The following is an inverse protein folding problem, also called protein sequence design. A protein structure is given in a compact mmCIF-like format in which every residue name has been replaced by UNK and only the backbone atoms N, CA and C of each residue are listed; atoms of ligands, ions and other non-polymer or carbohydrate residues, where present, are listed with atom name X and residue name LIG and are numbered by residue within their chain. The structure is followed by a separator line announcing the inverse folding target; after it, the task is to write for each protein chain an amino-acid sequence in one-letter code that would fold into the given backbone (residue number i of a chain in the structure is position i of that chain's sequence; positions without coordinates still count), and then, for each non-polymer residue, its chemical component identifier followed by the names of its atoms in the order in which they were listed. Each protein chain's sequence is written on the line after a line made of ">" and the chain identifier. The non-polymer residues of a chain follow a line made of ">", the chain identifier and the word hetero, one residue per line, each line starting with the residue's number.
data_IF_346410993157
#
_entry.id   IF_346410993157
#
_cell.length_a   1.000
_cell.length_b   1.000
_cell.length_c   1.000
_cell.angle_alpha   90.00
_cell.angle_beta   90.00
_cell.angle_gamma   90.00
#
_symmetry.space_group_name_H-M   'P 1'
#
loop_
_entity.id
_entity.type
_entity.pdbx_description
1 polymer ?
#
# COMPACT_ATOMS: atom_id res chain seq x y z
N UNK A 1 2.58 9.35 -25.38
CA UNK A 1 1.36 10.37 -24.67
C UNK A 1 1.88 11.92 -25.18
N UNK A 2 0.72 12.42 -25.27
CA UNK A 2 0.94 13.95 -25.74
C UNK A 2 1.31 14.80 -23.78
N UNK A 3 2.52 15.39 -24.45
CA UNK A 3 3.15 16.09 -23.39
C UNK A 3 2.12 16.92 -22.85
N UNK A 4 2.43 17.00 -21.82
CA UNK A 4 1.87 17.96 -20.49
C UNK A 4 0.40 17.38 -20.18
N UNK A 5 0.02 15.35 -20.13
CA UNK A 5 -0.60 14.88 -19.96
C UNK A 5 -0.73 14.91 -18.19
N UNK A 6 -1.91 15.38 -17.68
CA UNK A 6 -1.78 15.42 -15.88
C UNK A 6 -2.03 14.27 -15.54
N UNK A 7 -2.70 13.42 -16.29
CA UNK A 7 -3.71 12.29 -15.82
C UNK A 7 -3.08 11.40 -14.68
N UNK A 8 -1.67 11.08 -15.50
CA UNK A 8 -0.76 9.91 -14.66
C UNK A 8 0.26 10.66 -14.33
N UNK A 9 0.63 11.78 -13.35
CA UNK A 9 1.44 12.23 -12.85
C UNK A 9 1.41 11.64 -11.16
N UNK A 10 2.45 11.75 -11.03
CA UNK A 10 2.10 10.95 -9.01
C UNK A 10 2.17 12.13 -8.19
N UNK A 11 1.22 11.96 -7.25
CA UNK A 11 1.76 12.98 -5.78
C UNK A 11 1.62 12.09 -4.73
N UNK A 12 1.52 13.00 -3.64
CA UNK A 12 2.19 12.04 -2.18
C UNK A 12 1.01 11.11 -2.23
N UNK A 13 -0.08 11.25 -2.61
CA UNK A 13 -1.05 10.33 -2.18
C UNK A 13 -0.85 8.95 -3.16
N UNK A 14 -0.98 7.90 -2.43
CA UNK A 14 -0.92 6.51 -2.49
C UNK A 14 -1.61 6.24 -3.41
N UNK A 15 -1.21 5.76 -4.85
CA UNK A 15 -1.83 5.12 -6.11
C UNK A 15 -1.24 3.94 -6.12
N UNK A 16 -2.12 3.32 -7.42
CA UNK A 16 -1.54 1.95 -7.72
C UNK A 16 -1.19 0.86 -7.04
N UNK A 17 -2.25 1.02 -6.18
CA UNK A 17 -2.02 -0.30 -4.93
C UNK A 17 -2.12 -1.54 -5.34
N UNK A 18 -1.76 -2.35 -5.24
CA UNK A 18 -1.78 -4.16 -5.76
C UNK A 18 -1.33 -5.03 -4.56
N UNK A 19 -2.22 -5.75 -4.32
CA UNK A 19 -1.54 -6.74 -3.02
C UNK A 19 -1.05 -8.20 -4.06
N UNK A 20 -0.73 -8.82 -3.68
CA UNK A 20 -0.34 -10.09 -4.55
C UNK A 20 0.31 -11.21 -3.41
N UNK A 21 0.04 -12.58 -3.41
CA UNK A 21 0.13 -13.57 -2.55
C UNK A 21 1.65 -13.97 -2.61
N UNK A 22 2.12 -13.92 -1.67
CA UNK A 22 3.89 -14.61 -0.80
C UNK A 22 3.54 -16.25 -2.10
N UNK A 23 5.01 -16.64 -2.00
CA UNK A 23 5.10 -18.15 -2.38
C UNK A 23 4.06 -19.13 -1.83
N UNK A 24 4.00 -18.21 -0.24
CA UNK A 24 3.17 -19.34 0.52
C UNK A 24 1.81 -18.38 0.92
N UNK A 25 0.78 -18.26 0.06
CA UNK A 25 -0.34 -17.39 0.56
C UNK A 25 -1.20 -17.84 1.92
N UNK A 26 -0.78 -18.69 2.44
CA UNK A 26 -1.43 -18.75 3.68
C UNK A 26 -0.96 -17.91 4.70
N UNK A 27 0.62 -17.45 4.36
CA UNK A 27 1.67 -17.08 5.84
C UNK A 27 2.25 -15.73 5.28
N UNK A 28 1.95 -14.95 3.91
CA UNK A 28 2.29 -14.23 3.36
C UNK A 28 2.05 -13.66 2.89
N UNK A 29 1.79 -12.20 2.30
CA UNK A 29 1.65 -11.29 0.74
C UNK A 29 2.57 -9.84 0.76
N UNK A 30 2.27 -9.14 -0.68
CA UNK A 30 2.92 -7.99 -0.28
C UNK A 30 2.09 -6.81 -1.36
N UNK A 31 2.59 -5.89 -0.81
CA UNK A 31 2.00 -4.71 -0.99
C UNK A 31 2.53 -3.66 -1.86
N UNK A 32 2.12 -3.78 -3.13
CA UNK A 32 2.77 -2.17 -3.99
C UNK A 32 2.03 -1.40 -4.44
N UNK A 33 3.10 0.11 -4.24
CA UNK A 33 2.27 1.27 -4.60
C UNK A 33 3.06 2.04 -5.12
N UNK A 34 2.14 3.60 -5.40
CA UNK A 34 3.28 4.77 -6.13
C UNK A 34 2.95 5.51 -5.45
N UNK A 35 4.05 6.51 -4.88
CA UNK A 35 3.46 8.05 -5.33
C UNK A 35 4.77 8.82 -5.46
N UNK A 36 4.59 10.49 -5.73
CA UNK A 36 5.58 11.07 -5.84
C UNK A 36 6.48 10.69 -5.16
N UNK A 37 8.01 11.61 -5.19
CA UNK A 37 9.02 11.56 -4.68
C UNK A 37 9.56 11.92 -3.51
N UNK A 38 8.07 12.66 -2.91
CA UNK A 38 8.19 14.02 -2.06
C UNK A 38 8.22 12.77 -0.44
N UNK A 39 7.61 11.21 -0.69
CA UNK A 39 7.51 9.77 0.07
C UNK A 39 8.53 9.25 0.19
N UNK A 40 9.27 9.62 1.63
CA UNK A 40 10.40 8.82 1.90
C UNK A 40 10.54 8.26 2.80
N UNK A 41 9.61 8.08 3.73
CA UNK A 41 9.06 6.67 4.63
C UNK A 41 8.29 6.14 4.49
N UNK A 42 7.59 5.42 3.44
CA UNK A 42 6.94 4.65 2.94
C UNK A 42 6.46 3.32 4.22
N UNK A 43 5.67 3.40 4.64
CA UNK A 43 5.20 2.06 5.40
C UNK A 43 3.56 1.66 5.10
N UNK A 44 3.93 0.32 5.31
CA UNK A 44 2.17 -0.54 5.04
C UNK A 44 1.54 -0.63 7.29
N UNK A 45 0.36 -0.52 7.19
CA UNK A 45 0.16 -0.77 8.68
C UNK A 45 -0.86 -1.98 8.54
N UNK A 46 -0.33 -2.98 9.27
CA UNK A 46 -1.88 -4.38 9.01
C UNK A 46 -2.03 -4.85 10.53
N UNK A 47 -3.56 -5.00 10.22
CA UNK A 47 -4.04 -5.50 11.67
C UNK A 47 -5.05 -6.64 11.13
N UNK A 48 -5.13 -7.35 11.93
CA UNK A 48 -6.24 -8.43 12.49
C UNK A 48 -7.65 -7.85 12.38
N UNK A 49 -8.05 -8.34 11.11
CA UNK A 49 -9.68 -7.95 10.80
C UNK A 49 -10.74 -8.15 12.39
N UNK A 50 -11.26 -7.39 12.99
CA UNK A 50 -12.52 -7.54 13.70
C UNK A 50 -13.50 -7.51 13.74
N UNK A 51 -14.42 -7.78 14.49
CA UNK A 51 -15.92 -7.52 14.13
C UNK A 51 -16.02 -6.56 15.02
N UNK A 52 -15.26 -5.42 15.83
CA UNK A 52 -14.98 -4.55 16.78
C UNK A 52 -15.02 -2.90 16.13
N UNK A 53 -15.65 -2.01 16.32
CA UNK A 53 -15.43 -1.05 15.22
C UNK A 53 -13.68 0.06 16.29
N UNK A 54 -12.69 -0.74 16.90
CA UNK A 54 -11.61 -0.23 17.27
C UNK A 54 -10.94 -1.23 16.20
N UNK A 55 -10.41 -0.73 15.39
CA UNK A 55 -9.19 -1.48 14.79
C UNK A 55 -7.80 -1.73 15.87
N UNK A 56 -7.22 -2.38 16.28
CA UNK A 56 -6.72 -2.65 16.64
C UNK A 56 -4.94 -2.14 16.65
N UNK A 57 -3.61 -2.70 17.25
CA UNK A 57 -2.95 -1.72 17.51
C UNK A 57 -1.96 -2.37 15.91
N UNK A 58 -2.17 -1.74 15.02
CA UNK A 58 -1.47 -1.78 13.44
C UNK A 58 0.56 -2.14 14.12
N UNK A 59 0.62 -3.61 13.05
CA UNK A 59 1.50 -4.26 13.03
C UNK A 59 2.57 -3.31 11.63
N UNK A 60 3.02 -2.34 11.65
CA UNK A 60 4.16 -1.31 11.22
C UNK A 60 5.42 -1.88 10.17
N UNK A 61 5.17 -1.81 8.83
CA UNK A 61 6.18 -2.10 8.24
C UNK A 61 6.54 -1.61 6.81
N UNK A 62 7.88 -1.54 7.00
CA UNK A 62 8.59 -0.27 5.96
C UNK A 62 8.95 -1.36 4.41
N UNK A 63 8.54 -0.63 3.66
CA UNK A 63 8.75 -0.70 2.33
C UNK A 63 9.78 -0.34 1.84
N UNK A 64 10.40 -1.23 0.93
CA UNK A 64 11.47 -0.70 0.09
C UNK A 64 11.10 0.26 -1.06
N UNK A 65 11.63 1.15 -1.50
CA UNK A 65 11.59 2.20 -2.80
C UNK A 65 12.54 1.88 -3.91
N UNK A 66 12.14 1.84 -4.95
CA UNK A 66 12.58 2.40 -6.03
C UNK A 66 11.97 3.69 -6.67
N UNK A 67 12.70 3.99 -7.79
CA UNK A 67 12.95 5.37 -8.33
C UNK A 67 12.66 4.87 -9.58
N UNK A 68 11.65 5.78 -10.16
CA UNK A 68 11.47 5.53 -11.84
C UNK A 68 10.88 6.85 -12.14
N UNK A 69 12.49 7.55 -13.09
CA UNK A 69 11.87 8.92 -13.63
C UNK A 69 11.58 8.85 -15.27
N UNK A 70 10.30 9.86 -15.45
CA UNK A 70 9.75 9.22 -16.84
C UNK A 70 9.71 10.90 -17.19
N UNK A 71 8.93 10.81 -18.67
CA UNK A 71 8.22 11.82 -18.85
C UNK A 71 7.56 12.62 -18.40
N UNK A 72 7.07 12.02 -17.22
CA UNK A 72 5.51 12.10 -16.57
C UNK A 72 6.12 12.55 -15.17
N UNK A 73 7.45 12.94 -15.24
CA UNK A 73 8.17 13.33 -13.69
C UNK A 73 8.59 11.93 -12.79
N UNK A 74 9.16 12.20 -12.05
CA UNK A 74 9.63 11.45 -10.68
C UNK A 74 8.90 10.42 -10.49
N UNK A 75 8.86 9.14 -9.96
CA UNK A 75 7.72 8.71 -8.84
C UNK A 75 8.52 7.36 -7.86
N UNK A 76 8.14 7.24 -6.77
CA UNK A 76 8.44 6.55 -6.06
C UNK A 76 7.54 5.08 -6.17
N UNK A 77 7.98 4.04 -6.50
CA UNK A 77 7.19 2.36 -6.87
C UNK A 77 7.95 1.91 -5.09
N UNK A 78 7.00 1.63 -4.12
CA UNK A 78 7.25 1.24 -2.68
C UNK A 78 6.92 -0.25 -3.03
N UNK A 79 7.18 -1.13 -2.12
CA UNK A 79 7.11 -2.58 -1.91
C UNK A 79 7.32 -2.89 -0.66
N UNK A 80 5.92 -3.34 -0.10
CA UNK A 80 5.86 -3.71 1.65
C UNK A 80 5.45 -5.22 1.46
N UNK A 81 6.86 -6.02 2.14
CA UNK A 81 6.61 -7.75 1.86
C UNK A 81 6.22 -7.92 3.84
N UNK A 82 5.07 -8.69 3.83
CA UNK A 82 4.27 -8.93 4.65
C UNK A 82 4.03 -10.52 5.22
N UNK A 83 5.09 -10.90 6.29
CA UNK A 83 5.10 -12.26 6.61
C UNK A 83 4.05 -12.65 7.93
N UNK A 84 4.90 -13.97 8.24
CA UNK A 84 4.36 -14.57 9.52
C UNK A 84 2.37 -14.10 9.99
N UNK A 85 1.95 -14.31 9.16
CA UNK A 85 0.29 -14.54 9.07
C UNK A 85 -0.09 -15.74 9.58
N UNK A 86 -1.17 -15.65 10.35
CA UNK A 86 -1.94 -17.21 10.34
C UNK A 86 -2.78 -17.16 9.11
N UNK A 87 -2.32 -19.04 9.22
CA UNK A 87 -3.95 -19.18 8.00
C UNK A 87 -5.19 -18.99 8.50
N UNK A 88 -6.35 -18.71 7.71
CA UNK A 88 -7.75 -18.44 8.18
C UNK A 88 -8.23 -17.52 8.88
N UNK A 89 -7.03 -16.57 8.70
CA UNK A 89 -6.96 -15.05 9.21
C UNK A 89 -7.15 -13.98 8.61
N UNK A 90 -8.73 -13.45 8.88
CA UNK A 90 -9.05 -12.07 8.29
C UNK A 90 -8.00 -11.27 8.38
N UNK A 91 -7.31 -10.40 7.67
CA UNK A 91 -6.30 -9.19 8.33
C UNK A 91 -7.32 -8.11 6.95
N UNK A 92 -6.64 -6.17 7.33
CA UNK A 92 -6.75 -5.28 6.74
C UNK A 92 -5.54 -4.58 6.65
N UNK A 93 -5.45 -4.28 6.00
CA UNK A 93 -4.24 -3.60 6.04
C UNK A 93 -4.42 -1.56 4.69
N UNK A 94 -3.60 -1.15 5.50
CA UNK A 94 -3.49 0.21 4.97
C UNK A 94 -2.12 0.97 4.28
N UNK A 95 -2.17 1.57 3.15
CA UNK A 95 -0.59 2.54 3.17
C UNK A 95 -1.24 4.17 3.70
N UNK A 96 -0.70 4.30 4.94
CA UNK A 96 -1.06 5.62 5.26
C UNK A 96 -0.30 6.70 4.26
N UNK A 97 -0.78 7.90 4.31
CA UNK A 97 0.03 9.29 3.99
C UNK A 97 1.06 9.05 4.52
N UNK A 98 1.99 9.33 4.42
CA UNK A 98 3.59 9.85 5.17
C UNK A 98 3.52 10.94 4.72
N UNK A 99 3.22 12.25 6.05
CA UNK A 99 3.37 13.72 5.77
C UNK A 99 4.40 14.09 4.33
N UNK A 100 4.25 14.87 3.39
CA UNK A 100 5.12 15.68 2.69
C UNK A 100 5.70 16.61 4.08
N UNK A 101 6.90 16.50 3.36
CA UNK A 101 7.64 17.69 4.30
C UNK A 101 7.36 19.57 4.05
N UNK A 102 6.33 19.90 3.83
CA UNK A 102 6.28 21.25 3.30
C UNK A 102 5.82 21.23 2.02
N UNK A 103 4.29 21.03 1.51
CA UNK A 103 3.33 22.43 1.37
C UNK A 103 2.04 21.57 1.15
N UNK A 104 1.24 23.14 1.65
CA UNK A 104 -0.16 22.80 2.07
C UNK A 104 -1.04 22.78 1.14
N UNK A 105 -2.04 21.31 1.16
CA UNK A 105 -3.05 20.99 0.95
C UNK A 105 -3.94 20.36 1.59
N UNK A 106 -5.43 20.77 2.02
CA UNK A 106 -6.30 20.02 2.76
C UNK A 106 -6.62 18.54 2.63
N UNK A 107 -7.33 18.18 3.34
CA UNK A 107 -7.22 16.90 3.20
C UNK A 107 -8.83 15.72 3.20
N UNK A 108 -8.39 15.24 1.92
CA UNK A 108 -9.48 14.47 2.05
C UNK A 108 -9.28 13.00 2.20
N UNK A 109 -10.29 12.47 2.58
CA UNK A 109 -10.52 10.98 2.91
C UNK A 109 -11.39 10.19 1.76
N UNK A 110 -10.30 9.40 1.89
CA UNK A 110 -11.34 7.88 1.29
C UNK A 110 -10.20 6.91 0.58
N UNK A 111 -10.30 5.42 1.01
CA UNK A 111 -9.49 4.03 0.45
C UNK A 111 -9.67 3.02 1.71
N UNK A 112 -10.46 2.45 2.26
CA UNK A 112 -10.36 1.08 2.96
C UNK A 112 -10.22 -0.18 1.89
N UNK A 113 -9.34 -0.89 1.40
CA UNK A 113 -9.40 -1.77 0.23
C UNK A 113 -8.72 -3.29 1.04
N UNK A 114 -10.39 -3.84 1.44
CA UNK A 114 -10.48 -5.32 2.01
C UNK A 114 -10.26 -6.51 0.93
N UNK A 115 -9.14 -7.40 1.09
CA UNK A 115 -8.46 -8.41 0.28
C UNK A 115 -9.53 -9.77 0.90
N UNK A 116 -10.00 -10.30 0.30
CA UNK A 116 -10.18 -12.02 0.91
C UNK A 116 -9.15 -12.74 -0.17
N UNK A 117 -8.59 -13.20 0.71
CA UNK A 117 -8.13 -14.76 0.13
C UNK A 117 -8.37 -15.89 -0.47
N UNK A 118 -8.42 -16.45 -1.21
CA UNK A 118 -8.95 -17.71 -2.56
C UNK A 118 -8.90 -18.86 -1.23
N UNK A 119 -9.68 -19.71 -0.75
CA UNK A 119 -9.38 -20.56 -0.05
C UNK A 119 -8.46 -21.74 -1.08
N UNK A 120 -8.04 -22.91 -0.41
CA UNK A 120 -7.32 -24.12 -1.37
C UNK A 120 -8.11 -24.96 -1.44
N UNK A 121 -8.41 -25.20 -2.69
CA UNK A 121 -9.16 -26.59 -3.14
C UNK A 121 -8.10 -28.03 -3.03
N UNK A 122 -8.58 -28.90 -2.14
CA UNK A 122 -8.67 -30.14 -1.70
C UNK A 122 -8.89 -30.79 -3.18
N UNK A 123 -7.25 -31.49 -3.76
CA UNK A 123 -8.06 -32.98 -5.08
C UNK A 123 -7.76 -34.24 -4.14
#
# INVERSE_FOLDING_TARGET
>A
MPVGSTHYVADGFPDRIVATPAQDAATGFAVAWRTDASVNQPRLELVVAGNSPGVGTPRRIRASTATLASENGSSHHHRADVDGLHPDTLYAYRVPRTACRGRDRAPGVRGITSARLPQPVHR
#
